data_IF_187109018887
#
_entry.id   IF_187109018887
#
_cell.length_a   1.000
_cell.length_b   1.000
_cell.length_c   1.000
_cell.angle_alpha   90.00
_cell.angle_beta   90.00
_cell.angle_gamma   90.00
#
_symmetry.space_group_name_H-M   'P 1'
#
loop_
_entity.id
_entity.type
_entity.pdbx_description
1 polymer ?
#
# COMPACT_ATOMS: atom_id res chain seq x y z
N UNK A 1 -7.78 3.88 -2.00
CA UNK A 1 -9.12 3.57 -2.73
C UNK A 1 -10.22 4.35 -1.95
N UNK A 2 -10.40 3.53 -1.08
CA UNK A 2 -11.78 4.80 -0.26
C UNK A 2 -11.67 5.96 0.25
N UNK A 3 -10.80 6.70 -0.30
CA UNK A 3 -10.32 8.22 0.42
C UNK A 3 -11.06 8.81 -1.16
N UNK A 4 -10.66 7.94 -2.05
CA UNK A 4 -10.25 8.72 -3.33
C UNK A 4 -11.09 9.06 -3.93
N UNK A 5 -12.25 7.59 -3.94
CA UNK A 5 -13.64 7.92 -4.64
C UNK A 5 -14.55 8.45 -3.43
N UNK A 6 -14.46 8.61 -2.22
CA UNK A 6 -14.96 9.47 -1.57
C UNK A 6 -14.90 11.30 -1.85
N UNK A 7 -13.40 11.29 -2.14
CA UNK A 7 -13.56 12.75 -2.67
C UNK A 7 -13.61 13.43 -3.78
N UNK A 8 -13.43 12.28 -4.48
CA UNK A 8 -14.37 12.53 -6.29
C UNK A 8 -16.01 12.63 -6.45
N UNK A 9 -16.61 12.03 -5.48
CA UNK A 9 -18.10 12.36 -4.63
C UNK A 9 -18.48 13.65 -4.78
N UNK A 10 -17.56 13.86 -3.24
CA UNK A 10 -17.93 15.27 -2.87
C UNK A 10 -17.48 16.34 -2.77
N UNK A 11 -16.79 16.50 -4.24
CA UNK A 11 -15.96 17.76 -4.88
C UNK A 11 -15.46 18.38 -3.95
N UNK A 12 -14.69 17.59 -3.21
CA UNK A 12 -13.48 18.42 -2.28
C UNK A 12 -11.97 18.54 -2.80
N UNK A 13 -11.69 20.18 -2.79
CA UNK A 13 -10.56 20.35 -3.76
C UNK A 13 -9.47 19.20 -3.44
N UNK A 14 -9.06 17.89 -3.94
CA UNK A 14 -7.82 16.87 -3.80
C UNK A 14 -6.97 17.23 -4.78
N UNK A 15 -6.19 17.06 -5.69
CA UNK A 15 -5.10 17.24 -6.06
C UNK A 15 -4.48 15.79 -6.84
N UNK A 16 -5.44 14.82 -6.29
CA UNK A 16 -5.45 13.16 -6.83
C UNK A 16 -5.19 12.12 -5.81
N UNK A 17 -5.41 10.67 -6.40
CA UNK A 17 -5.47 9.89 -5.44
C UNK A 17 -4.40 9.52 -5.04
N UNK A 18 -4.04 9.93 -3.74
CA UNK A 18 -3.01 9.07 -2.95
C UNK A 18 -2.85 7.47 -2.81
N UNK A 19 -1.66 6.64 -3.18
CA UNK A 19 -1.85 5.12 -2.83
C UNK A 19 -0.41 5.52 -1.51
N UNK A 20 -0.60 3.89 -0.95
CA UNK A 20 0.52 3.96 0.35
C UNK A 20 0.75 2.14 -0.52
N UNK A 21 2.10 1.84 0.05
CA UNK A 21 2.53 0.63 -0.23
C UNK A 21 3.54 0.14 1.01
N UNK A 22 3.58 -1.25 1.59
CA UNK A 22 4.59 -1.47 2.46
C UNK A 22 5.27 -2.65 1.59
N UNK A 23 6.71 -2.24 1.88
CA UNK A 23 7.61 -2.78 0.86
C UNK A 23 8.54 -3.65 2.68
N UNK A 24 8.99 -4.94 2.06
CA UNK A 24 9.73 -5.52 3.06
C UNK A 24 10.93 -6.08 2.22
N UNK A 25 11.46 -6.31 2.89
CA UNK A 25 13.34 -6.78 2.50
C UNK A 25 13.79 -7.81 3.32
N UNK A 26 13.77 -8.48 2.45
CA UNK A 26 14.81 -10.26 3.04
C UNK A 26 16.13 -9.83 3.64
N UNK A 27 16.71 -10.97 4.36
CA UNK A 27 18.18 -10.84 3.97
C UNK A 27 18.84 -11.31 3.10
N UNK A 28 18.38 -11.78 1.90
CA UNK A 28 18.79 -11.88 0.58
C UNK A 28 18.77 -10.51 -0.45
N UNK A 29 18.37 -9.46 0.31
CA UNK A 29 17.83 -8.53 -0.31
C UNK A 29 17.06 -8.11 -1.55
N UNK A 30 15.84 -9.45 -1.10
CA UNK A 30 14.87 -9.46 -2.17
C UNK A 30 13.88 -8.43 -1.32
N UNK A 31 13.64 -7.54 -2.22
CA UNK A 31 12.00 -6.88 -2.42
C UNK A 31 10.83 -7.46 -2.58
N UNK A 32 9.82 -7.05 -1.42
CA UNK A 32 8.36 -7.40 -2.15
C UNK A 32 6.98 -5.95 -1.92
N UNK A 33 6.14 -6.02 -2.25
CA UNK A 33 5.23 -4.96 -1.83
C UNK A 33 5.18 -6.41 -0.83
N UNK A 34 5.00 -5.54 -0.05
CA UNK A 34 4.74 -6.63 2.04
C UNK A 34 3.23 -6.65 1.86
N UNK A 35 2.37 -7.50 1.50
CA UNK A 35 1.44 -7.83 2.31
C UNK A 35 1.90 -8.64 3.41
N UNK A 36 1.89 -8.25 4.91
CA UNK A 36 0.52 -9.11 5.35
C UNK A 36 0.33 -8.51 6.55
N UNK A 37 -0.87 -7.93 7.12
CA UNK A 37 -1.03 -8.19 8.58
C UNK A 37 -1.52 -9.57 9.18
N UNK A 38 -1.96 -10.47 7.96
CA UNK A 38 -2.68 -11.36 8.07
C UNK A 38 -2.42 -12.74 7.18
N UNK A 39 -1.75 -12.73 6.48
CA UNK A 39 -1.43 -13.64 5.04
C UNK A 39 -0.80 -14.97 5.61
N UNK A 40 -1.05 -15.06 7.19
CA UNK A 40 -1.08 -16.62 7.43
C UNK A 40 -2.22 -16.51 8.56
N UNK A 41 -3.12 -17.13 8.05
CA UNK A 41 -4.48 -17.87 8.34
C UNK A 41 -3.92 -18.81 8.61
N UNK A 42 -2.47 -19.21 9.85
CA UNK A 42 -2.49 -20.76 10.05
C UNK A 42 -2.95 -20.99 11.50
N UNK A 43 -2.61 -20.22 12.33
CA UNK A 43 -2.71 -20.92 13.85
C UNK A 43 -3.93 -19.62 14.35
N UNK A 44 -5.20 -20.15 13.81
CA UNK A 44 -6.62 -20.13 14.75
C UNK A 44 -6.95 -20.50 15.74
N UNK A 45 -5.91 -20.70 16.73
CA UNK A 45 -5.98 -21.23 18.43
C UNK A 45 -5.49 -20.77 19.54
N UNK A 46 -4.47 -19.36 19.05
CA UNK A 46 -4.01 -19.15 20.00
C UNK A 46 -3.28 -17.55 19.78
N UNK A 47 -4.38 -17.05 19.75
CA UNK A 47 -3.68 -15.28 19.51
C UNK A 47 -3.90 -14.31 20.93
N UNK A 48 -2.32 -13.80 20.44
CA UNK A 48 -2.44 -13.14 21.50
C UNK A 48 -1.44 -11.69 20.92
N UNK A 49 -2.49 -10.47 20.99
CA UNK A 49 -1.60 -9.54 20.57
C UNK A 49 -0.65 -8.87 20.96
N UNK A 50 0.15 -9.26 22.16
CA UNK A 50 1.71 -8.83 22.24
C UNK A 50 2.49 -9.78 21.49
N UNK A 51 2.33 -10.37 20.47
CA UNK A 51 2.91 -10.91 19.14
C UNK A 51 2.99 -10.70 17.97
N UNK A 52 2.63 -8.96 17.95
CA UNK A 52 2.82 -8.49 16.83
C UNK A 52 3.61 -7.47 16.68
N UNK A 53 5.18 -8.90 17.07
CA UNK A 53 6.22 -8.80 16.42
C UNK A 53 6.63 -8.55 14.35
N UNK A 54 6.79 -7.50 13.87
CA UNK A 54 7.37 -7.64 12.89
C UNK A 54 7.36 -8.66 12.12
N UNK A 55 7.92 -9.16 12.39
CA UNK A 55 8.49 -10.84 11.74
C UNK A 55 7.74 -12.25 11.02
N UNK A 56 7.37 -11.60 9.60
CA UNK A 56 7.09 -11.86 8.84
C UNK A 56 7.95 -13.17 8.30
N UNK A 57 7.25 -14.48 8.60
CA UNK A 57 7.88 -16.08 8.53
C UNK A 57 9.35 -15.94 9.17
N UNK A 58 8.67 -17.11 10.75
CA UNK A 58 9.66 -17.19 11.79
C UNK A 58 11.54 -17.35 10.74
N UNK A 59 11.21 -18.37 9.93
CA UNK A 59 12.53 -18.74 9.41
C UNK A 59 13.71 -17.68 8.38
N UNK A 60 12.76 -16.34 7.89
CA UNK A 60 13.39 -15.80 6.74
C UNK A 60 12.56 -14.13 7.58
N UNK A 61 13.09 -13.79 8.67
CA UNK A 61 12.30 -12.17 8.74
C UNK A 61 12.65 -10.98 7.76
N UNK A 62 11.86 -10.50 7.59
CA UNK A 62 12.43 -9.01 6.71
C UNK A 62 13.05 -8.29 7.85
N UNK A 63 14.16 -7.75 7.13
CA UNK A 63 15.41 -6.39 7.74
C UNK A 63 14.87 -5.59 7.44
N UNK A 64 14.19 -4.99 6.76
CA UNK A 64 13.44 -3.64 6.61
C UNK A 64 12.03 -3.76 6.15
N UNK A 65 11.39 -2.37 6.94
CA UNK A 65 9.73 -2.60 6.90
C UNK A 65 9.69 -1.29 6.68
N UNK A 66 9.06 -0.18 5.25
CA UNK A 66 8.90 0.69 4.85
C UNK A 66 7.55 0.92 4.66
N UNK A 67 6.77 1.77 4.37
CA UNK A 67 5.58 2.34 4.52
C UNK A 67 5.81 3.72 3.72
N UNK A 68 5.49 3.51 2.39
CA UNK A 68 5.23 4.93 1.43
C UNK A 68 4.15 5.13 1.25
N UNK A 69 3.36 6.52 1.49
CA UNK A 69 2.43 6.91 1.01
C UNK A 69 3.02 8.38 -0.01
N UNK A 70 2.24 8.22 -1.64
CA UNK A 70 2.03 9.12 -2.60
C UNK A 70 1.26 9.56 -3.42
N UNK A 71 1.44 10.17 -4.17
CA UNK A 71 1.05 10.08 -5.24
C UNK A 71 1.88 9.57 -6.76
N UNK A 72 1.45 9.56 -7.91
CA UNK A 72 1.87 9.19 -8.91
C UNK A 72 3.38 9.61 -9.35
N UNK A 73 3.34 11.26 -9.02
CA UNK A 73 4.78 11.83 -9.04
C UNK A 73 6.13 11.89 -8.02
N UNK A 74 5.48 11.66 -6.96
CA UNK A 74 6.03 10.97 -5.91
C UNK A 74 5.67 10.65 -4.60
N UNK A 75 6.85 10.45 -3.60
CA UNK A 75 6.83 9.71 -2.24
C UNK A 75 6.29 11.48 -1.59
N UNK A 76 5.35 11.44 -0.56
CA UNK A 76 4.81 12.17 0.07
C UNK A 76 5.12 12.00 2.05
N UNK A 77 5.33 10.66 2.10
CA UNK A 77 5.52 10.20 3.56
C UNK A 77 6.05 8.51 3.43
N UNK A 78 6.71 8.72 4.80
CA UNK A 78 7.62 7.65 4.86
C UNK A 78 7.88 7.40 6.34
N UNK A 79 6.97 5.97 6.60
CA UNK A 79 7.45 5.67 7.75
C UNK A 79 8.60 4.31 7.42
N UNK A 80 9.70 4.04 8.80
CA UNK A 80 10.70 2.94 8.25
C UNK A 80 10.60 2.49 9.93
N UNK A 81 10.21 1.31 9.61
CA UNK A 81 10.81 0.67 10.85
C UNK A 81 12.37 -0.49 10.07
N UNK A 82 13.41 -0.11 10.73
CA UNK A 82 14.26 -0.63 10.75
C UNK A 82 14.72 -1.72 12.13
N UNK A 83 14.44 -3.09 12.08
CA UNK A 83 14.56 -3.76 13.48
C UNK A 83 15.59 -4.16 13.14
N UNK A 84 16.98 -4.28 12.29
CA UNK A 84 18.25 -4.40 11.86
C UNK A 84 19.06 -3.70 11.48
N UNK A 85 20.63 -3.30 12.15
CA UNK A 85 21.72 -2.16 11.26
C UNK A 85 22.43 -2.75 10.21
N UNK A 86 21.83 -3.95 9.78
CA UNK A 86 22.06 -4.53 8.25
C UNK A 86 21.34 -3.74 6.92
N UNK A 87 21.18 -2.60 7.24
CA UNK A 87 19.92 -2.10 5.97
C UNK A 87 21.03 -0.51 5.55
N UNK A 88 21.77 -1.01 4.40
CA UNK A 88 22.39 0.51 3.91
C UNK A 88 21.82 1.29 3.19
N UNK A 89 21.68 2.91 3.04
CA UNK A 89 21.26 3.70 2.54
C UNK A 89 20.88 3.59 0.97
N UNK A 90 22.07 2.42 0.08
CA UNK A 90 21.58 1.72 -1.34
C UNK A 90 20.46 1.05 -0.81
N UNK A 91 19.75 -0.21 -0.32
CA UNK A 91 18.69 -0.26 -0.27
C UNK A 91 17.71 0.11 0.36
N UNK A 92 17.99 1.38 1.55
CA UNK A 92 16.26 2.12 1.26
C UNK A 92 16.37 2.78 -0.16
N UNK A 93 17.33 3.15 -0.52
CA UNK A 93 16.93 3.64 -2.02
C UNK A 93 16.26 3.16 -2.58
N UNK A 94 16.79 1.61 -3.05
CA UNK A 94 16.19 0.50 -4.04
C UNK A 94 14.66 0.26 -3.38
N UNK A 95 14.38 0.19 -2.11
CA UNK A 95 13.19 -0.16 -2.04
C UNK A 95 12.01 0.88 -2.02
N UNK A 96 12.69 2.44 -2.08
CA UNK A 96 12.01 3.43 -2.35
C UNK A 96 11.45 3.69 -3.66
N UNK A 97 12.74 3.28 -4.62
CA UNK A 97 12.45 3.07 -5.84
C UNK A 97 11.36 2.26 -6.35
N UNK A 98 11.27 0.79 -6.05
CA UNK A 98 10.52 -0.50 -5.82
C UNK A 98 8.88 0.47 -5.30
N UNK A 99 8.73 1.31 -4.63
CA UNK A 99 7.76 1.82 -3.65
C UNK A 99 6.93 2.41 -4.62
N UNK A 100 7.84 3.48 -5.10
CA UNK A 100 7.16 4.45 -6.82
C UNK A 100 6.51 3.53 -7.52
N UNK A 101 7.13 2.46 -7.60
CA UNK A 101 6.69 1.89 -9.13
C UNK A 101 5.36 1.22 -8.68
N UNK A 102 5.15 0.76 -7.55
CA UNK A 102 3.70 0.08 -6.90
C UNK A 102 2.94 0.92 -6.56
N UNK A 103 3.26 2.19 -6.48
CA UNK A 103 2.15 3.25 -5.95
C UNK A 103 1.94 3.65 -7.26
N UNK A 104 2.95 3.77 -8.54
CA UNK A 104 1.80 4.12 -9.96
C UNK A 104 0.73 3.19 -10.40
N UNK A 105 0.95 1.37 -10.08
CA UNK A 105 0.39 0.47 -10.36
C UNK A 105 -0.85 0.92 -9.20
N UNK A 106 -0.84 0.75 -8.15
CA UNK A 106 -1.72 1.25 -7.30
C UNK A 106 -2.82 2.31 -7.63
N UNK A 107 -2.78 3.30 -7.73
CA UNK A 107 -2.96 4.63 -8.03
C UNK A 107 -3.54 4.34 -9.92
N UNK A 108 -3.15 4.26 -11.13
CA UNK A 108 -3.60 3.70 -11.83
C UNK A 108 -4.96 2.74 -11.34
N UNK A 109 -4.59 1.79 -11.16
CA UNK A 109 -6.22 1.02 -10.58
C UNK A 109 -7.12 1.57 -10.16
N UNK A 110 -6.82 2.53 -9.11
CA UNK A 110 -7.59 3.61 -8.48
C UNK A 110 -8.45 4.64 -9.11
N UNK A 111 -7.63 4.96 -10.36
CA UNK A 111 -8.19 6.31 -11.38
C UNK A 111 -9.48 5.42 -12.42
N UNK A 112 -8.76 4.21 -12.63
CA UNK A 112 -9.88 3.22 -13.46
C UNK A 112 -10.79 2.97 -12.36
N UNK A 113 -10.69 2.25 -11.33
CA UNK A 113 -12.13 2.42 -10.26
C UNK A 113 -12.92 3.31 -10.67
N UNK A 114 -12.74 4.26 -9.85
CA UNK A 114 -13.08 5.80 -9.98
C UNK A 114 -13.60 6.17 -11.31
N UNK A 115 -13.41 5.76 -12.67
CA UNK A 115 -14.11 5.96 -13.97
C UNK A 115 -15.12 5.82 -14.16
N UNK A 116 -14.91 4.38 -13.87
CA UNK A 116 -15.58 3.14 -13.95
C UNK A 116 -17.01 3.18 -12.94
N UNK A 117 -16.66 3.81 -11.59
CA UNK A 117 -17.68 4.01 -10.77
C UNK A 117 -18.64 5.48 -11.19
N UNK A 118 -18.42 6.21 -11.53
CA UNK A 118 -18.29 7.10 -12.02
C UNK A 118 -19.45 7.27 -13.28
N UNK A 119 -19.09 6.31 -14.11
CA UNK A 119 -19.81 6.15 -15.11
C UNK A 119 -20.80 5.22 -15.44
N UNK A 120 -21.06 4.32 -14.47
CA UNK A 120 -22.33 3.87 -13.75
C UNK A 120 -22.93 4.54 -13.16
N UNK A 121 -22.60 5.58 -12.27
CA UNK A 121 -23.82 6.59 -11.54
C UNK A 121 -24.44 7.43 -12.92
N UNK A 122 -23.66 7.69 -13.98
CA UNK A 122 -24.19 8.95 -14.90
C UNK A 122 -25.25 8.41 -15.66
N UNK A 123 -25.11 6.47 -16.24
CA UNK A 123 -25.72 5.45 -16.43
C UNK A 123 -27.35 5.47 -15.53
N UNK A 124 -27.20 5.55 -14.46
CA UNK A 124 -28.12 5.11 -13.49
C UNK A 124 -29.30 6.62 -13.61
N UNK A 125 -28.81 7.67 -13.58
CA UNK A 125 -29.23 8.75 -13.59
C UNK A 125 -29.99 8.92 -14.50
N UNK A 126 -29.06 9.02 -16.12
CA UNK A 126 -29.59 8.93 -17.37
C UNK A 126 -30.83 7.88 -17.75
N UNK A 127 -30.73 7.03 -17.37
CA UNK A 127 -31.96 5.94 -17.26
C UNK A 127 -33.29 5.68 -16.66
N UNK A 128 -33.20 6.74 -15.99
CA UNK A 128 -34.40 7.09 -15.52
C UNK A 128 -35.26 6.04 -14.60
N UNK A 129 -34.57 5.08 -14.30
CA UNK A 129 -34.77 4.08 -13.13
C UNK A 129 -34.78 4.98 -11.63
N UNK A 130 -35.83 5.53 -11.30
CA UNK A 130 -36.43 5.98 -10.01
C UNK A 130 -37.48 5.00 -9.62
#
# INVERSE_FOLDING_TARGET
AALNLASAKNKIPWTGPLGAVRVGMRKSGALMNAPCLNTLLKDFANYDESSLSLHDCIDDPFVLNLIAAGSKDGIIMLEVDTSIPTVSPGDIKRSLHFAQKELKYMIELQNRLCSEALALEKFKRGSGFE
#
